data_IF_944911522047
#
_entry.id   IF_944911522047
#
_cell.length_a   1.000
_cell.length_b   1.000
_cell.length_c   1.000
_cell.angle_alpha   90.00
_cell.angle_beta   90.00
_cell.angle_gamma   90.00
#
_symmetry.space_group_name_H-M   'P 1'
#
loop_
_entity.id
_entity.type
_entity.pdbx_description
1 polymer ?
#
# COMPACT_ATOMS: atom_id res chain seq x y z
N UNK A 1 -10.02 20.99 12.22
CA UNK A 1 -10.44 21.04 11.00
C UNK A 1 -9.84 19.48 10.46
N UNK A 2 -11.70 18.78 10.17
CA UNK A 2 -11.40 17.24 9.63
C UNK A 2 -11.09 17.78 8.19
N UNK A 3 -10.06 17.10 7.64
CA UNK A 3 -9.72 17.23 6.89
C UNK A 3 -10.29 16.01 5.80
N UNK A 4 -10.69 16.05 4.73
CA UNK A 4 -11.52 14.47 4.08
C UNK A 4 -10.53 15.19 3.11
N UNK A 5 -9.68 13.57 2.96
CA UNK A 5 -8.88 13.01 1.82
C UNK A 5 -9.51 11.91 1.01
N UNK A 6 -9.75 11.67 -0.35
CA UNK A 6 -9.86 10.58 -1.18
C UNK A 6 -8.67 9.86 -1.61
N UNK A 7 -8.66 8.52 -0.89
CA UNK A 7 -7.65 7.66 -1.80
C UNK A 7 -8.03 6.70 -3.03
N UNK A 8 -7.81 6.83 -3.76
CA UNK A 8 -8.20 5.85 -5.25
C UNK A 8 -7.25 4.12 -5.08
N UNK A 9 -8.23 3.24 -5.24
CA UNK A 9 -7.89 1.72 -5.25
C UNK A 9 -7.61 1.81 -6.58
N UNK A 10 -7.02 0.33 -6.82
CA UNK A 10 -7.34 -0.04 -8.17
C UNK A 10 -7.72 -0.04 -9.18
N UNK A 11 -9.49 -0.81 -8.48
CA UNK A 11 -10.49 -0.18 -9.28
C UNK A 11 -11.06 0.99 -9.83
N UNK A 12 -10.27 2.07 -9.43
CA UNK A 12 -10.63 3.50 -9.34
C UNK A 12 -11.82 3.65 -8.67
N UNK A 13 -12.20 3.24 -7.53
CA UNK A 13 -13.01 3.79 -6.71
C UNK A 13 -12.33 4.58 -5.87
N UNK A 14 -12.82 5.99 -5.68
CA UNK A 14 -12.32 6.63 -4.49
C UNK A 14 -13.04 6.51 -3.54
N UNK A 15 -12.23 6.31 -2.18
CA UNK A 15 -12.28 5.70 -0.84
C UNK A 15 -12.32 7.09 0.04
N UNK A 16 -13.42 7.41 1.00
CA UNK A 16 -13.22 8.78 1.27
C UNK A 16 -12.41 8.41 2.98
N UNK A 17 -11.64 9.14 3.44
CA UNK A 17 -11.04 9.12 4.58
C UNK A 17 -10.79 10.01 5.16
N UNK A 18 -10.58 10.53 6.50
CA UNK A 18 -10.69 11.50 7.55
C UNK A 18 -9.14 11.72 8.21
N UNK A 19 -8.40 12.80 8.11
CA UNK A 19 -7.05 12.92 8.66
C UNK A 19 -7.72 12.25 10.24
N UNK A 20 -7.06 11.63 11.09
CA UNK A 20 -7.25 11.87 12.23
C UNK A 20 -5.53 12.39 13.38
N UNK A 21 -5.76 12.81 14.15
CA UNK A 21 -4.95 13.04 15.22
C UNK A 21 -3.94 11.70 15.88
N UNK A 22 -2.59 11.23 15.60
CA UNK A 22 -2.28 10.26 15.92
C UNK A 22 -2.43 9.29 17.25
N UNK A 23 -2.39 10.38 18.52
CA UNK A 23 -3.13 9.91 19.65
C UNK A 23 -4.66 10.02 19.90
N UNK A 24 -5.32 10.20 18.92
CA UNK A 24 -6.67 9.86 19.19
C UNK A 24 -7.04 8.08 19.17
N UNK A 25 -8.02 8.14 20.06
CA UNK A 25 -8.45 6.58 20.14
C UNK A 25 -8.90 5.56 18.44
N UNK A 26 -8.21 6.01 17.67
CA UNK A 26 -8.67 5.75 15.77
C UNK A 26 -8.72 3.86 16.41
N UNK A 27 -7.51 3.57 17.18
CA UNK A 27 -7.56 1.84 16.66
C UNK A 27 -8.11 1.14 16.94
N UNK A 28 -9.22 1.76 17.73
CA UNK A 28 -10.28 0.88 18.27
C UNK A 28 -11.52 1.24 17.79
N UNK A 29 -11.52 1.58 16.38
CA UNK A 29 -12.87 2.16 15.51
C UNK A 29 -12.54 0.94 14.49
N UNK A 30 -13.88 0.32 14.80
CA UNK A 30 -13.97 -0.66 12.96
C UNK A 30 -13.80 0.43 11.58
N UNK A 31 -13.00 -0.06 10.68
CA UNK A 31 -12.88 1.02 9.38
C UNK A 31 -11.07 0.55 8.76
N UNK A 32 -10.55 1.06 7.93
CA UNK A 32 -9.30 1.21 7.28
C UNK A 32 -8.40 1.82 8.14
N UNK A 33 -7.32 1.68 8.08
CA UNK A 33 -6.45 2.78 8.21
C UNK A 33 -5.23 2.90 7.18
N UNK A 34 -4.68 4.46 7.05
CA UNK A 34 -3.24 4.75 6.55
C UNK A 34 -2.51 5.06 6.98
N UNK A 35 -1.47 4.96 7.22
CA UNK A 35 -0.26 5.39 7.59
C UNK A 35 0.35 6.32 6.49
N UNK A 36 0.88 7.82 6.04
CA UNK A 36 0.90 7.97 5.14
C UNK A 36 1.96 9.73 5.54
N UNK A 37 3.08 9.54 4.78
CA UNK A 37 3.99 11.12 4.88
C UNK A 37 3.59 12.14 4.21
N UNK A 38 3.52 13.35 4.16
CA UNK A 38 3.58 14.21 3.41
C UNK A 38 4.23 14.25 1.64
N UNK A 39 4.16 14.68 0.93
CA UNK A 39 4.88 14.63 -0.47
C UNK A 39 4.53 15.30 -1.15
N UNK A 40 5.53 15.75 -2.12
CA UNK A 40 5.52 17.31 -3.43
C UNK A 40 3.76 17.49 -3.72
N UNK A 41 3.34 16.11 -3.91
CA UNK A 41 1.94 16.11 -4.68
C UNK A 41 0.97 15.89 -4.29
N UNK A 42 1.19 15.35 -2.35
CA UNK A 42 -0.18 14.94 -1.56
C UNK A 42 0.49 14.32 -0.45
N UNK A 43 -0.06 12.78 -0.39
CA UNK A 43 0.09 11.67 0.63
C UNK A 43 0.81 10.49 0.05
N UNK A 44 2.06 10.49 0.15
CA UNK A 44 2.87 8.60 -0.36
C UNK A 44 2.46 7.72 1.20
N UNK A 45 1.85 6.88 0.64
CA UNK A 45 1.54 6.27 1.46
C UNK A 45 2.24 5.03 1.78
N UNK A 46 2.49 5.04 3.42
CA UNK A 46 3.52 3.63 3.75
C UNK A 46 2.64 2.38 4.22
N UNK A 47 1.88 2.10 4.80
CA UNK A 47 1.13 1.35 5.09
C UNK A 47 -0.90 1.25 4.76
N UNK A 48 -1.31 0.18 4.45
CA UNK A 48 -2.55 0.50 4.88
C UNK A 48 -3.07 -0.97 5.62
N UNK A 49 -3.95 -0.64 5.92
CA UNK A 49 -4.33 -1.75 7.21
C UNK A 49 -5.83 -2.02 7.79
N UNK A 50 -6.26 -3.02 7.90
CA UNK A 50 -8.27 -3.32 8.76
C UNK A 50 -7.70 -2.96 9.73
N UNK A 51 -8.96 -2.05 10.54
CA UNK A 51 -9.06 -2.00 11.78
C UNK A 51 -10.22 -3.15 12.24
N UNK A 52 -10.35 -3.73 13.27
CA UNK A 52 -11.28 -4.68 13.83
C UNK A 52 -12.36 -3.96 14.98
N UNK A 53 -11.72 -3.13 15.62
CA UNK A 53 -12.36 -2.28 16.19
C UNK A 53 -12.09 -3.28 17.75
N UNK A 54 -11.78 -3.83 17.85
CA UNK A 54 -11.39 -5.02 19.13
C UNK A 54 -11.04 -3.79 19.99
N UNK A 55 -11.02 -4.01 21.33
CA UNK A 55 -10.60 -2.65 22.20
C UNK A 55 -9.23 -3.50 22.66
N UNK A 56 -8.45 -4.86 22.47
CA UNK A 56 -7.27 -5.13 22.97
C UNK A 56 -6.58 -5.30 21.66
N UNK A 57 -7.10 -5.01 20.49
CA UNK A 57 -6.37 -5.30 19.60
C UNK A 57 -5.13 -4.25 19.28
N UNK A 58 -3.81 -4.40 19.31
CA UNK A 58 -2.65 -3.95 19.44
C UNK A 58 -2.03 -3.94 17.80
N UNK A 59 -2.49 -4.65 16.92
CA UNK A 59 -1.58 -4.46 15.86
C UNK A 59 -1.88 -3.46 15.35
N UNK A 60 -2.48 -2.76 15.04
CA UNK A 60 -2.85 -1.36 14.72
C UNK A 60 -1.59 -0.21 15.57
N UNK A 61 -1.75 -0.35 16.78
CA UNK A 61 -0.22 0.72 17.40
C UNK A 61 0.94 0.01 17.04
N UNK A 62 1.57 -0.99 17.04
CA UNK A 62 1.94 -1.29 16.32
C UNK A 62 2.93 -1.37 14.57
N UNK A 63 2.01 -0.84 14.19
CA UNK A 63 1.86 -1.06 12.65
C UNK A 63 2.32 0.34 12.34
N UNK A 64 1.68 1.61 13.28
CA UNK A 64 1.49 3.45 13.37
C UNK A 64 2.85 3.06 13.88
N UNK A 65 3.55 2.71 15.03
CA UNK A 65 5.00 3.01 15.44
C UNK A 65 6.45 2.06 14.08
N UNK A 66 5.44 1.26 13.59
CA UNK A 66 6.59 0.81 12.15
C UNK A 66 6.50 2.06 11.07
N UNK A 67 5.52 2.08 11.20
CA UNK A 67 4.88 2.74 9.98
C UNK A 67 5.71 4.56 10.11
N UNK A 68 6.08 5.13 11.32
CA UNK A 68 6.51 6.21 12.02
C UNK A 68 8.15 5.96 11.17
N UNK A 69 8.29 4.59 11.40
CA UNK A 69 10.33 4.55 11.47
C UNK A 69 10.58 4.93 9.62
N UNK A 70 9.75 4.57 8.98
CA UNK A 70 9.06 4.94 7.70
C UNK A 70 9.10 6.26 6.97
N UNK A 71 8.79 7.45 8.35
CA UNK A 71 8.80 8.51 8.25
C UNK A 71 7.13 8.74 7.70
N UNK A 72 6.03 7.98 8.94
CA UNK A 72 4.53 8.48 8.56
C UNK A 72 4.45 9.66 9.65
N UNK A 73 3.56 10.54 9.14
CA UNK A 73 2.98 11.68 10.02
C UNK A 73 1.96 12.27 10.19
N UNK A 74 0.96 11.07 9.17
CA UNK A 74 -0.14 11.16 9.27
C UNK A 74 -1.15 10.19 9.33
N UNK A 75 -1.77 10.17 9.73
CA UNK A 75 -3.01 8.43 9.88
C UNK A 75 -4.24 9.50 9.38
N UNK A 76 -4.80 8.48 8.55
CA UNK A 76 -5.98 8.87 7.69
C UNK A 76 -7.32 6.97 8.16
N UNK A 77 -8.47 8.03 8.59
CA UNK A 77 -9.53 6.65 8.85
C UNK A 77 -10.71 6.68 8.27
N UNK A 78 -10.82 5.39 7.30
CA UNK A 78 -12.39 5.36 7.00
C UNK A 78 -13.37 4.23 8.28
N UNK A 79 -14.48 4.61 8.44
CA UNK A 79 -14.79 4.01 9.17
C UNK A 79 -16.12 2.98 8.73
N UNK A 80 -15.91 1.57 8.75
CA UNK A 80 -16.42 0.69 7.97
C UNK A 80 -16.66 -0.51 9.09
N UNK A 81 -17.99 -0.67 9.52
CA UNK A 81 -18.62 -1.85 10.02
C UNK A 81 -18.69 -3.21 9.33
N UNK A 82 -18.83 -2.88 8.02
CA UNK A 82 -18.72 -4.29 7.68
C UNK A 82 -17.07 -4.67 7.22
N UNK A 83 -17.79 -6.47 7.36
CA UNK A 83 -15.80 -7.13 7.41
C UNK A 83 -15.79 -7.28 5.77
N UNK A 84 -16.79 -7.63 4.89
CA UNK A 84 -15.92 -7.47 3.58
C UNK A 84 -15.70 -6.12 2.73
N UNK A 85 -16.73 -5.01 3.04
CA UNK A 85 -16.41 -4.05 2.95
C UNK A 85 -14.80 -3.45 3.05
N UNK A 86 -14.67 -3.54 4.52
CA UNK A 86 -13.33 -3.02 4.78
C UNK A 86 -12.06 -4.10 3.83
N UNK A 87 -12.35 -5.16 3.81
CA UNK A 87 -11.44 -5.77 3.28
C UNK A 87 -11.57 -5.34 2.14
N UNK A 88 -11.97 -5.41 1.44
CA UNK A 88 -12.49 -4.95 0.17
C UNK A 88 -11.92 -3.33 -0.19
N UNK A 89 -11.66 -2.57 0.64
CA UNK A 89 -10.89 -1.11 0.30
C UNK A 89 -9.93 -1.31 0.51
N UNK A 90 -9.28 -2.15 1.60
CA UNK A 90 -7.90 -2.11 2.02
C UNK A 90 -6.96 -2.79 0.91
N UNK A 91 -7.73 -3.69 0.54
CA UNK A 91 -6.76 -5.05 -0.69
C UNK A 91 -7.34 -3.73 -2.08
N UNK A 92 -7.63 -3.08 -2.38
CA UNK A 92 -8.28 -2.10 -3.53
C UNK A 92 -7.22 -0.93 -3.62
N UNK A 93 -6.80 -0.61 -2.38
CA UNK A 93 -6.40 0.57 -1.81
C UNK A 93 -4.68 -0.02 -2.28
N UNK A 94 -4.81 -1.06 -1.63
CA UNK A 94 -3.08 -2.28 -1.61
C UNK A 94 -2.57 -2.47 -2.82
N UNK A 95 -3.47 -2.88 -3.84
CA UNK A 95 -3.13 -3.07 -5.15
C UNK A 95 -3.16 -2.04 -6.23
N UNK A 96 -3.98 -0.69 -5.84
CA UNK A 96 -3.64 0.45 -6.07
C UNK A 96 -2.25 0.45 -6.38
N UNK A 97 -1.33 0.45 -4.88
CA UNK A 97 -0.28 0.81 -5.45
C UNK A 97 0.67 0.35 -6.31
N UNK A 98 1.26 0.82 -7.12
CA UNK A 98 3.08 0.52 -7.52
C UNK A 98 3.67 1.12 -6.97
N UNK A 99 4.73 0.08 -6.39
CA UNK A 99 5.74 0.74 -5.82
C UNK A 99 6.20 1.81 -7.12
N UNK A 100 6.29 3.05 -6.75
CA UNK A 100 7.09 4.07 -7.74
C UNK A 100 8.67 3.47 -7.19
N UNK A 101 9.92 2.66 -7.66
CA UNK A 101 10.91 2.18 -8.33
C UNK A 101 11.21 0.92 -8.53
N UNK A 102 10.50 0.73 -9.83
CA UNK A 102 11.34 -0.14 -10.35
C UNK A 102 12.18 0.63 -10.93
N UNK A 103 14.00 0.86 -10.47
CA UNK A 103 14.59 1.34 -11.35
C UNK A 103 14.77 0.64 -12.68
N UNK A 104 14.62 0.96 -13.93
CA UNK A 104 14.16 0.60 -14.92
C UNK A 104 15.83 -0.12 -15.46
N UNK A 105 16.84 -0.29 -14.76
CA UNK A 105 18.20 -0.89 -14.81
C UNK A 105 18.30 -2.35 -14.33
N UNK A 106 17.49 -2.80 -13.77
CA UNK A 106 16.78 -4.80 -13.36
C UNK A 106 16.23 -4.81 -14.32
N UNK A 107 16.04 -4.95 -16.13
CA UNK A 107 15.38 -5.84 -16.56
C UNK A 107 17.07 -6.64 -16.36
N UNK A 108 16.88 -8.00 -16.27
CA UNK A 108 18.07 -8.70 -17.22
C UNK A 108 17.76 -8.77 -18.48
N UNK A 109 18.77 -8.32 -18.88
CA UNK A 109 18.38 -8.74 -20.35
C UNK A 109 18.63 -9.84 -20.85
N UNK A 110 17.31 -10.15 -21.55
CA UNK A 110 17.37 -11.76 -22.01
C UNK A 110 18.46 -12.20 -22.66
N UNK A 111 19.41 -13.13 -21.80
CA UNK A 111 20.22 -13.40 -22.74
C UNK A 111 19.59 -14.06 -24.55
N UNK A 112 19.99 -13.39 -24.95
CA UNK A 112 20.04 -13.80 -26.71
C UNK A 112 20.30 -15.02 -26.68
N UNK A 113 19.95 -16.07 -27.27
CA UNK A 113 20.22 -18.05 -27.05
C UNK A 113 21.35 -17.59 -28.35
N UNK A 114 22.18 -17.85 -28.21
CA UNK A 114 23.14 -17.54 -29.61
C UNK A 114 23.10 -18.96 -29.92
N UNK A 115 22.32 -19.31 -31.26
CA UNK A 115 22.25 -20.06 -31.64
C UNK A 115 23.58 -20.32 -32.42
N UNK A 116 25.08 -21.30 -32.14
CA UNK A 116 26.29 -21.82 -32.57
C UNK A 116 25.39 -22.54 -34.04
N UNK A 117 25.55 -22.17 -35.13
CA UNK A 117 25.95 -22.86 -36.06
C UNK A 117 26.27 -24.05 -35.99
N UNK A 118 25.79 -25.47 -36.18
CA UNK A 118 26.51 -26.59 -36.07
C UNK A 118 27.52 -27.00 -37.41
N UNK A 119 29.14 -26.90 -37.15
CA UNK A 119 29.38 -26.99 -38.71
C UNK A 119 28.97 -28.46 -38.97
N UNK A 120 28.20 -28.56 -40.08
CA UNK A 120 28.56 -30.18 -40.73
C UNK A 120 29.56 -30.44 -41.52
N UNK A 121 30.44 -31.05 -40.77
CA UNK A 121 31.67 -31.77 -41.28
C UNK A 121 31.97 -33.72 -40.71
N UNK A 122 31.51 -33.98 -42.07
CA UNK A 122 31.62 -35.48 -41.66
C UNK A 122 31.74 -36.25 -43.03
N UNK A 123 32.83 -36.73 -43.49
CA UNK A 123 33.19 -37.38 -44.82
C UNK A 123 32.49 -39.16 -45.07
N UNK A 124 32.43 -39.05 -46.03
CA UNK A 124 32.57 -40.56 -46.62
C UNK A 124 33.08 -40.33 -47.86
#
# INVERSE_FOLDING_TARGET
MNISVSFRGRSGKAWDFQRVPKDAAWARSPGAVIFAAPDSFGWRIIRVMELTGRPHDLQPIWALAEAERYGATAVFLALEFDARERKCMVADIEEGFSPVFLNPREVPEAKGSQRVPAATGLAA
#
